data_IF_724608323735
#
_entry.id   IF_724608323735
#
_cell.length_a   1.000
_cell.length_b   1.000
_cell.length_c   1.000
_cell.angle_alpha   90.00
_cell.angle_beta   90.00
_cell.angle_gamma   90.00
#
_symmetry.space_group_name_H-M   'P 1'
#
loop_
_entity.id
_entity.type
_entity.pdbx_description
1 polymer ?
#
# COMPACT_ATOMS: atom_id res chain seq x y z
N UNK A 1 -10.72 -14.97 -33.30
CA UNK A 1 -10.71 -16.24 -32.39
C UNK A 1 -9.05 -16.34 -31.62
N UNK A 2 -7.84 -16.15 -32.45
CA UNK A 2 -6.52 -16.27 -32.06
C UNK A 2 -6.33 -15.03 -30.56
N UNK A 3 -6.73 -14.12 -30.99
CA UNK A 3 -7.14 -12.55 -30.13
C UNK A 3 -7.21 -12.97 -29.09
N UNK A 4 -8.74 -13.91 -28.80
CA UNK A 4 -8.99 -14.01 -27.80
C UNK A 4 -8.40 -14.97 -26.59
N UNK A 5 -8.02 -16.21 -27.23
CA UNK A 5 -7.17 -17.14 -26.84
C UNK A 5 -6.08 -16.83 -26.17
N UNK A 6 -5.14 -16.36 -26.84
CA UNK A 6 -3.91 -15.50 -26.07
C UNK A 6 -4.23 -14.78 -25.09
N UNK A 7 -5.41 -13.59 -25.36
CA UNK A 7 -5.66 -12.83 -24.11
C UNK A 7 -5.91 -14.07 -23.18
N UNK A 8 -6.87 -14.50 -23.22
CA UNK A 8 -7.47 -15.55 -21.97
C UNK A 8 -6.18 -16.58 -21.25
N UNK A 9 -5.17 -17.05 -22.31
CA UNK A 9 -3.61 -17.95 -21.83
C UNK A 9 -3.00 -17.03 -20.91
N UNK A 10 -2.70 -15.97 -21.60
CA UNK A 10 -1.83 -14.67 -20.84
C UNK A 10 -2.04 -14.53 -19.69
N UNK A 11 -3.53 -14.23 -18.97
CA UNK A 11 -4.55 -14.12 -18.10
C UNK A 11 -4.06 -15.02 -17.15
N UNK A 12 -4.59 -16.33 -16.91
CA UNK A 12 -4.32 -17.66 -17.01
C UNK A 12 -3.21 -17.74 -16.13
N UNK A 13 -1.61 -17.61 -17.41
CA UNK A 13 -0.54 -18.17 -16.57
C UNK A 13 0.02 -16.88 -15.69
N UNK A 14 -0.90 -15.48 -15.75
CA UNK A 14 -0.33 -14.30 -14.76
C UNK A 14 -0.93 -14.31 -13.75
N UNK A 15 -2.15 -15.19 -13.26
CA UNK A 15 -3.19 -15.74 -12.02
C UNK A 15 -2.16 -16.88 -11.79
N UNK A 16 -1.47 -17.60 -12.51
CA UNK A 16 -1.02 -18.73 -11.98
C UNK A 16 0.48 -18.68 -11.27
N UNK A 17 1.34 -17.39 -11.78
CA UNK A 17 2.25 -16.41 -11.42
C UNK A 17 2.32 -15.77 -10.36
N UNK A 18 1.37 -14.88 -9.87
CA UNK A 18 0.85 -14.41 -8.89
C UNK A 18 0.15 -15.69 -7.33
N UNK A 19 -0.33 -16.23 -7.88
CA UNK A 19 -0.63 -17.78 -6.87
C UNK A 19 0.70 -18.54 -6.41
N UNK A 20 1.24 -18.76 -7.65
CA UNK A 20 3.11 -19.67 -7.16
C UNK A 20 4.04 -18.45 -6.13
N UNK A 21 3.85 -17.62 -7.03
CA UNK A 21 4.74 -16.04 -6.06
C UNK A 21 4.52 -15.76 -4.75
N UNK A 22 3.06 -15.84 -4.41
CA UNK A 22 2.44 -15.67 -3.15
C UNK A 22 2.49 -16.53 -2.07
N UNK A 23 1.90 -17.89 -2.77
CA UNK A 23 1.85 -18.96 -1.82
C UNK A 23 3.25 -19.89 -1.37
N UNK A 24 4.25 -19.48 -2.41
CA UNK A 24 5.25 -20.24 -2.05
C UNK A 24 6.16 -19.53 -1.38
N UNK A 25 6.23 -18.20 -2.32
CA UNK A 25 7.47 -17.06 -2.03
C UNK A 25 7.44 -16.32 -0.58
N UNK A 26 5.69 -15.63 -1.02
CA UNK A 26 5.40 -14.27 -0.02
C UNK A 26 5.14 -14.65 1.68
N UNK A 27 3.81 -15.34 1.41
CA UNK A 27 3.73 -16.14 2.46
C UNK A 27 4.23 -16.76 3.14
N UNK A 28 5.33 -17.81 3.06
CA UNK A 28 6.08 -18.28 4.25
C UNK A 28 7.37 -17.43 4.73
N UNK A 29 7.65 -16.01 3.63
CA UNK A 29 8.96 -15.46 3.72
C UNK A 29 9.43 -15.08 5.03
N UNK A 30 8.25 -14.60 6.08
CA UNK A 30 8.48 -13.84 7.42
C UNK A 30 8.12 -14.93 8.56
N UNK A 31 7.64 -15.91 8.80
CA UNK A 31 8.01 -17.14 9.70
C UNK A 31 9.26 -17.77 8.97
N UNK A 32 9.74 -18.07 7.93
CA UNK A 32 10.65 -18.87 7.44
C UNK A 32 11.89 -18.26 7.98
N UNK A 33 12.10 -16.66 8.04
CA UNK A 33 13.31 -16.14 8.37
C UNK A 33 13.22 -15.56 9.54
N UNK A 34 12.31 -15.32 10.31
CA UNK A 34 12.01 -14.90 11.81
C UNK A 34 11.19 -15.97 12.66
N UNK A 35 10.82 -16.82 12.37
CA UNK A 35 10.53 -17.95 12.87
C UNK A 35 10.99 -18.24 14.57
N UNK A 36 10.24 -18.60 15.69
CA UNK A 36 8.50 -17.89 15.64
C UNK A 36 8.23 -16.31 16.09
N UNK A 37 6.98 -16.43 15.12
CA UNK A 37 6.62 -14.75 14.72
C UNK A 37 5.73 -14.51 16.35
N UNK A 38 6.10 -13.46 16.93
CA UNK A 38 5.33 -13.13 18.05
C UNK A 38 4.10 -12.21 17.84
N UNK A 39 2.63 -12.02 18.68
CA UNK A 39 2.49 -10.56 18.60
C UNK A 39 2.92 -9.46 18.53
N UNK A 40 3.70 -9.14 19.84
CA UNK A 40 4.48 -8.00 20.03
C UNK A 40 4.98 -7.78 18.92
N UNK A 41 5.57 -8.32 18.10
CA UNK A 41 6.75 -8.05 16.97
C UNK A 41 5.73 -7.21 15.73
N UNK A 42 4.31 -7.05 16.20
CA UNK A 42 3.41 -6.22 15.33
C UNK A 42 2.93 -5.18 16.22
N UNK A 43 2.89 -5.02 17.29
CA UNK A 43 2.10 -3.79 18.53
C UNK A 43 2.58 -2.72 17.84
N UNK A 44 1.68 -1.88 18.86
CA UNK A 44 1.79 -0.47 18.53
C UNK A 44 2.82 0.21 18.62
N UNK A 45 3.79 -0.57 19.54
CA UNK A 45 5.42 0.24 19.97
C UNK A 45 6.03 0.25 18.84
N UNK A 46 6.42 -1.25 17.78
CA UNK A 46 6.61 -1.53 16.88
C UNK A 46 6.38 -0.27 15.39
N UNK A 47 4.77 -0.20 15.72
CA UNK A 47 4.73 1.27 14.70
C UNK A 47 5.23 2.49 14.96
N UNK A 48 6.04 2.82 16.05
CA UNK A 48 6.33 4.04 16.21
C UNK A 48 8.56 4.25 16.12
N UNK A 49 8.57 3.26 15.31
CA UNK A 49 9.75 2.68 15.15
C UNK A 49 11.10 4.18 14.85
N UNK A 50 10.49 5.29 14.39
CA UNK A 50 11.98 6.42 13.98
C UNK A 50 11.79 7.05 14.90
N UNK A 51 11.08 6.89 16.51
CA UNK A 51 10.72 7.45 17.20
C UNK A 51 11.85 6.95 18.52
N UNK A 52 12.03 5.74 18.34
CA UNK A 52 12.85 4.60 18.87
C UNK A 52 14.17 4.10 18.14
N UNK A 53 14.62 5.11 17.50
CA UNK A 53 15.89 4.82 17.02
C UNK A 53 17.07 4.77 18.29
N UNK A 54 18.29 4.21 17.73
CA UNK A 54 19.15 4.36 18.82
C UNK A 54 19.58 5.61 19.49
N UNK A 55 19.60 6.75 18.36
CA UNK A 55 19.81 8.16 18.67
C UNK A 55 18.52 8.97 19.63
N UNK A 56 18.08 8.70 19.91
CA UNK A 56 16.52 9.16 20.59
C UNK A 56 16.80 8.18 22.11
N UNK A 57 16.83 8.73 23.46
CA UNK A 57 16.66 8.33 24.71
C UNK A 57 14.97 7.67 24.52
N UNK A 58 14.83 6.49 24.57
CA UNK A 58 13.83 5.05 24.40
C UNK A 58 14.02 4.28 25.38
N UNK A 59 12.91 3.75 26.06
CA UNK A 59 13.15 2.54 27.21
C UNK A 59 13.23 1.57 26.53
N UNK A 60 13.14 1.25 25.10
CA UNK A 60 12.92 0.03 24.22
C UNK A 60 13.42 0.36 22.92
N UNK A 61 15.04 0.83 22.43
CA UNK A 61 15.13 0.95 21.66
C UNK A 61 15.15 0.37 20.25
N UNK A 62 15.07 0.36 19.53
CA UNK A 62 14.55 -0.88 18.02
C UNK A 62 15.51 -1.50 17.93
N UNK A 63 15.35 -3.33 17.62
CA UNK A 63 16.50 -4.02 17.43
C UNK A 63 16.60 -4.04 16.12
N UNK A 64 17.72 -4.76 15.94
CA UNK A 64 17.90 -5.83 14.57
C UNK A 64 16.59 -6.51 14.00
N UNK A 65 16.45 -7.09 14.76
CA UNK A 65 15.37 -8.02 14.05
C UNK A 65 14.20 -7.53 13.86
N UNK A 66 13.68 -6.37 14.81
CA UNK A 66 12.38 -5.65 14.58
C UNK A 66 12.74 -5.06 13.20
N UNK A 67 14.02 -4.16 12.83
CA UNK A 67 14.20 -3.50 11.67
C UNK A 67 14.48 -4.60 10.30
N UNK A 68 14.93 -5.81 10.26
CA UNK A 68 14.88 -6.88 9.40
C UNK A 68 13.49 -7.36 9.24
N UNK A 69 12.62 -7.76 9.88
CA UNK A 69 11.25 -7.88 9.86
C UNK A 69 10.19 -6.98 9.20
N UNK A 70 10.24 -5.84 9.77
CA UNK A 70 9.87 -4.55 9.01
C UNK A 70 10.80 -4.28 7.25
N UNK A 71 11.16 -4.82 7.29
CA UNK A 71 12.09 -4.74 5.52
C UNK A 71 11.74 -5.59 5.25
N UNK A 72 11.32 -6.68 5.02
CA UNK A 72 10.45 -7.69 4.69
C UNK A 72 8.97 -7.74 4.85
N UNK A 73 8.73 -7.24 5.44
CA UNK A 73 7.13 -6.92 5.77
C UNK A 73 6.53 -5.85 4.46
N UNK A 74 7.66 -4.87 4.66
CA UNK A 74 7.29 -3.44 3.63
C UNK A 74 7.09 -4.45 1.99
N UNK A 75 8.09 -4.79 1.55
CA UNK A 75 8.07 -5.64 0.54
C UNK A 75 7.34 -6.54 0.37
N UNK A 76 6.68 -7.28 1.08
CA UNK A 76 5.52 -8.01 0.86
C UNK A 76 3.99 -7.77 1.11
N UNK A 77 3.94 -6.49 1.52
CA UNK A 77 2.75 -5.96 2.11
C UNK A 77 2.62 -4.90 0.39
N UNK A 78 3.51 -4.34 0.05
CA UNK A 78 3.64 -4.06 -1.52
C UNK A 78 2.96 -4.98 -2.60
N UNK A 79 3.90 -6.16 -2.34
CA UNK A 79 3.59 -7.11 -3.15
C UNK A 79 2.05 -7.72 -3.04
N UNK A 80 1.59 -8.23 -2.15
CA UNK A 80 0.41 -8.67 -1.64
C UNK A 80 -0.99 -7.46 -2.38
N UNK A 81 -0.58 -6.15 -2.05
CA UNK A 81 -1.46 -5.15 -2.57
C UNK A 81 -1.70 -4.80 -3.63
N UNK A 82 -0.33 -5.04 -4.39
CA UNK A 82 -0.46 -5.19 -6.00
C UNK A 82 -1.33 -6.02 -6.74
N UNK A 83 -0.96 -7.25 -6.03
CA UNK A 83 -1.32 -8.83 -6.76
C UNK A 83 -2.80 -8.80 -6.17
N UNK A 84 -3.74 -8.69 -4.81
CA UNK A 84 -4.88 -8.26 -4.94
C UNK A 84 -5.10 -7.64 -6.03
N UNK A 85 -5.60 -6.69 -6.09
CA UNK A 85 -6.16 -5.55 -7.00
C UNK A 85 -6.06 -6.26 -8.61
N UNK A 86 -4.56 -6.42 -9.26
CA UNK A 86 -4.54 -6.85 -10.03
C UNK A 86 -4.94 -7.82 -10.87
N UNK A 87 -4.45 -9.02 -9.41
CA UNK A 87 -5.48 -10.77 -9.66
C UNK A 87 -6.72 -10.32 -9.79
N UNK A 88 -7.93 -9.74 -8.76
CA UNK A 88 -9.20 -9.32 -9.18
C UNK A 88 -9.58 -8.71 -10.61
N UNK A 89 -8.34 -7.69 -10.94
CA UNK A 89 -8.98 -6.94 -12.25
C UNK A 89 -8.41 -8.02 -13.90
N UNK A 90 -7.45 -8.85 -13.61
CA UNK A 90 -6.87 -10.08 -14.25
C UNK A 90 -8.26 -11.43 -14.45
N UNK A 91 -8.78 -11.48 -13.20
CA UNK A 91 -10.09 -12.38 -13.23
C UNK A 91 -11.10 -12.09 -13.45
N UNK A 92 -12.00 -10.76 -13.75
CA UNK A 92 -12.72 -10.17 -14.33
C UNK A 92 -12.71 -10.24 -15.68
N UNK A 93 -11.29 -9.44 -16.26
CA UNK A 93 -10.87 -9.76 -17.91
C UNK A 93 -11.49 -10.84 -18.06
N UNK A 94 -10.92 -12.39 -17.41
CA UNK A 94 -11.16 -13.18 -18.33
C UNK A 94 -12.61 -13.99 -17.76
N UNK A 95 -13.65 -13.31 -17.09
CA UNK A 95 -15.44 -13.21 -17.55
C UNK A 95 -15.75 -12.39 -18.57
N UNK A 96 -15.34 -11.32 -18.39
CA UNK A 96 -15.60 -10.34 -19.66
C UNK A 96 -15.53 -10.43 -20.77
N UNK A 97 -14.28 -10.37 -21.38
CA UNK A 97 -13.69 -11.00 -22.37
C UNK A 97 -13.82 -12.18 -22.80
N UNK A 98 -13.25 -13.11 -21.95
CA UNK A 98 -13.07 -14.61 -22.08
C UNK A 98 -14.48 -15.11 -22.45
N UNK A 99 -15.60 -15.33 -21.50
CA UNK A 99 -16.17 -16.25 -21.18
C UNK A 99 -17.51 -15.52 -21.49
N UNK A 100 -18.39 -14.34 -20.97
CA UNK A 100 -19.35 -14.06 -21.68
C UNK A 100 -18.85 -12.69 -22.77
N UNK A 101 -18.14 -12.62 -23.18
CA UNK A 101 -17.39 -12.21 -24.60
C UNK A 101 -18.53 -10.80 -24.75
N UNK A 102 -18.23 -9.91 -23.60
CA UNK A 102 -19.01 -8.57 -23.40
C UNK A 102 -18.14 -7.63 -24.06
N UNK A 103 -16.48 -7.80 -24.09
CA UNK A 103 -15.59 -6.62 -23.97
C UNK A 103 -14.94 -7.02 -24.71
N UNK A 104 -13.88 -6.60 -25.56
CA UNK A 104 -12.92 -6.59 -26.21
C UNK A 104 -11.58 -6.97 -25.42
N UNK A 105 -10.31 -7.53 -25.92
CA UNK A 105 -9.08 -7.20 -24.82
C UNK A 105 -8.66 -6.30 -24.53
N UNK A 106 -8.58 -5.42 -25.84
CA UNK A 106 -8.61 -3.86 -25.39
C UNK A 106 -9.29 -2.88 -24.71
N UNK A 107 -10.23 -2.89 -24.34
CA UNK A 107 -10.72 -2.59 -23.06
C UNK A 107 -10.37 -3.06 -21.80
N UNK A 108 -9.32 -4.15 -21.50
CA UNK A 108 -9.14 -4.08 -20.43
C UNK A 108 -7.49 -3.97 -20.27
N UNK A 109 -7.14 -2.39 -20.08
CA UNK A 109 -5.47 -2.27 -20.33
C UNK A 109 -5.02 -2.70 -18.79
N UNK A 110 -3.82 -2.58 -18.90
CA UNK A 110 -3.26 -3.08 -16.94
C UNK A 110 -3.30 -2.06 -16.25
N UNK A 111 -3.86 -2.67 -15.13
CA UNK A 111 -4.07 -1.97 -13.75
C UNK A 111 -2.84 -0.71 -13.24
N UNK A 112 -1.79 -1.53 -13.80
CA UNK A 112 -0.74 -0.91 -12.99
C UNK A 112 0.42 -0.57 -14.46
N UNK A 113 1.48 0.58 -14.09
CA UNK A 113 2.57 0.56 -15.01
C UNK A 113 3.63 0.04 -15.01
N UNK A 114 4.59 0.39 -15.06
CA UNK A 114 6.08 -0.20 -14.81
C UNK A 114 6.45 0.16 -13.54
N UNK A 115 6.79 -0.95 -13.00
CA UNK A 115 7.47 -0.18 -11.05
C UNK A 115 8.97 0.35 -11.63
N UNK A 116 9.76 0.50 -12.34
CA UNK A 116 11.04 1.14 -12.91
C UNK A 116 10.51 2.53 -13.01
N UNK A 117 9.16 2.69 -12.95
CA UNK A 117 8.88 4.22 -12.91
C UNK A 117 8.44 4.89 -11.40
N UNK A 118 8.46 3.67 -10.38
CA UNK A 118 8.16 4.17 -9.16
C UNK A 118 9.06 4.55 -8.14
N UNK A 119 10.41 5.65 -8.84
CA UNK A 119 11.19 6.24 -8.17
C UNK A 119 10.77 7.86 -7.54
N UNK A 120 9.57 8.08 -7.17
CA UNK A 120 9.30 9.09 -6.62
C UNK A 120 8.19 8.71 -5.97
N UNK A 121 7.32 9.59 -4.88
CA UNK A 121 6.01 9.08 -4.62
C UNK A 121 5.13 9.86 -5.53
N UNK A 122 5.06 10.90 -6.63
CA UNK A 122 4.44 11.50 -6.64
C UNK A 122 4.00 10.25 -8.37
N UNK A 123 5.50 9.65 -8.53
CA UNK A 123 5.26 8.72 -10.39
C UNK A 123 5.21 7.37 -9.62
N UNK A 124 4.83 6.71 -8.58
CA UNK A 124 4.59 5.72 -7.80
C UNK A 124 2.81 6.03 -8.44
N UNK A 125 2.27 7.02 -7.59
CA UNK A 125 0.84 7.06 -7.58
C UNK A 125 0.25 7.75 -9.25
N UNK A 126 0.66 8.35 -9.45
CA UNK A 126 0.62 8.68 -11.23
C UNK A 126 1.21 8.02 -12.68
N UNK A 127 2.16 7.32 -12.50
CA UNK A 127 2.57 6.04 -13.43
C UNK A 127 2.25 4.81 -13.05
N UNK A 128 2.77 4.08 -11.83
CA UNK A 128 2.71 2.80 -11.38
C UNK A 128 1.30 2.43 -10.95
N UNK A 129 1.26 2.56 -10.15
CA UNK A 129 -0.04 2.95 -9.04
C UNK A 129 -1.63 2.92 -9.86
N UNK A 130 -2.18 2.03 -9.84
CA UNK A 130 -3.94 1.83 -10.06
C UNK A 130 -4.28 2.55 -11.15
N UNK A 131 -4.03 2.73 -12.14
CA UNK A 131 -4.29 3.74 -12.99
C UNK A 131 -5.80 3.87 -13.65
N UNK A 132 -6.43 2.85 -13.03
CA UNK A 132 -8.23 2.72 -13.81
C UNK A 132 -8.83 4.09 -13.54
N UNK A 133 -8.36 4.52 -11.98
CA UNK A 133 -9.04 5.26 -10.30
C UNK A 133 -8.68 6.43 -10.87
N UNK A 134 -7.63 7.26 -11.77
CA UNK A 134 -6.92 8.07 -11.84
C UNK A 134 -7.75 9.15 -13.05
N UNK A 135 -8.64 8.61 -13.92
CA UNK A 135 -9.24 9.49 -14.79
C UNK A 135 -10.41 10.14 -14.23
N UNK A 136 -11.06 9.22 -13.71
CA UNK A 136 -12.74 9.72 -13.08
C UNK A 136 -12.37 10.51 -11.91
N UNK A 137 -11.10 10.20 -10.90
CA UNK A 137 -10.94 11.19 -9.99
C UNK A 137 -10.66 12.28 -10.47
N UNK A 138 -9.65 12.52 -11.88
CA UNK A 138 -9.41 13.80 -11.66
C UNK A 138 -10.21 14.30 -12.92
N UNK A 139 -10.99 14.14 -13.22
CA UNK A 139 -12.35 14.53 -13.56
C UNK A 139 -13.37 14.94 -12.79
N UNK A 140 -13.76 14.72 -11.99
CA UNK A 140 -14.11 15.23 -10.36
C UNK A 140 -13.63 16.40 -9.83
N UNK A 141 -11.84 16.06 -9.77
CA UNK A 141 -11.13 17.12 -9.16
C UNK A 141 -10.81 18.66 -9.75
N UNK A 142 -11.33 18.35 -11.17
CA UNK A 142 -11.04 19.52 -12.19
C UNK A 142 -12.73 20.10 -11.88
N UNK A 143 -14.07 19.28 -11.55
CA UNK A 143 -15.31 20.11 -11.52
C UNK A 143 -15.21 20.74 -11.03
N UNK A 144 -14.47 20.13 -9.39
CA UNK A 144 -14.75 20.91 -7.98
C UNK A 144 -13.82 21.93 -8.44
N UNK A 145 -12.48 22.17 -8.74
CA UNK A 145 -11.56 23.06 -9.15
C UNK A 145 -12.22 24.38 -10.14
N UNK A 146 -12.71 24.15 -10.89
CA UNK A 146 -13.91 24.72 -11.41
C UNK A 146 -14.82 25.79 -10.85
N UNK A 147 -15.30 25.01 -9.64
CA UNK A 147 -16.38 25.75 -8.86
C UNK A 147 -16.03 26.43 -8.07
N UNK A 148 -14.88 26.25 -7.33
CA UNK A 148 -13.88 27.01 -6.51
C UNK A 148 -13.22 27.67 -7.27
N UNK A 149 -13.09 28.33 -8.71
CA UNK A 149 -12.37 28.90 -8.72
C UNK A 149 -10.26 28.84 -8.77
N UNK A 150 -10.02 27.67 -8.09
CA UNK A 150 -8.83 27.57 -7.96
C UNK A 150 -7.83 27.56 -9.12
N UNK A 151 -8.29 27.10 -10.36
CA UNK A 151 -7.61 27.30 -11.63
C UNK A 151 -7.49 28.51 -12.22
N UNK A 152 -7.73 29.63 -11.47
CA UNK A 152 -7.48 31.47 -11.60
C UNK A 152 -6.10 31.32 -10.62
N UNK A 153 -5.68 30.49 -9.60
CA UNK A 153 -5.13 30.83 -8.55
C UNK A 153 -3.43 30.38 -8.87
N UNK A 154 -3.31 30.06 -10.42
CA UNK A 154 -2.05 29.53 -11.18
C UNK A 154 -1.50 28.39 -10.93
N UNK A 155 -1.00 27.94 -12.10
CA UNK A 155 -0.76 26.28 -12.64
C UNK A 155 -0.16 25.38 -11.48
N UNK A 156 0.98 25.90 -10.13
CA UNK A 156 1.30 25.23 -9.53
C UNK A 156 0.21 24.97 -8.53
N UNK A 157 -0.22 25.88 -8.07
CA UNK A 157 -1.72 25.78 -6.69
C UNK A 157 -2.69 24.96 -7.30
N UNK A 158 -3.17 24.84 -8.60
CA UNK A 158 -4.05 23.91 -9.33
C UNK A 158 -4.08 22.72 -9.19
N UNK A 159 -2.54 22.35 -9.68
CA UNK A 159 -1.31 20.78 -9.98
C UNK A 159 -2.00 20.52 -8.40
N UNK A 160 -1.76 21.29 -7.12
CA UNK A 160 -1.38 20.48 -5.67
C UNK A 160 -2.49 20.31 -5.03
N UNK A 161 -3.66 21.63 -5.39
CA UNK A 161 -5.13 20.94 -5.12
C UNK A 161 -5.70 20.13 -5.95
N UNK A 162 -5.58 19.82 -7.48
CA UNK A 162 -5.87 18.04 -7.79
C UNK A 162 -5.46 17.37 -7.14
N UNK A 163 -3.84 17.53 -6.83
CA UNK A 163 -3.77 16.15 -6.23
C UNK A 163 -3.89 16.08 -5.15
N UNK A 164 -4.47 16.82 -4.02
CA UNK A 164 -5.04 16.82 -2.85
C UNK A 164 -6.82 15.89 -2.96
N UNK A 165 -7.37 16.40 -3.54
CA UNK A 165 -8.85 15.86 -4.43
C UNK A 165 -8.94 14.58 -4.67
N UNK A 166 -7.89 14.67 -5.47
CA UNK A 166 -7.80 13.13 -5.92
C UNK A 166 -7.28 12.09 -4.54
N UNK A 167 -6.67 12.49 -3.86
CA UNK A 167 -6.47 11.78 -2.75
C UNK A 167 -7.27 11.47 -1.92
N UNK A 168 -8.31 12.79 -1.98
CA UNK A 168 -9.44 12.74 -1.00
C UNK A 168 -10.48 12.08 -1.10
N UNK A 169 -10.59 11.95 -2.58
CA UNK A 169 -11.64 10.92 -3.43
C UNK A 169 -11.38 9.52 -3.15
N UNK A 170 -10.26 9.51 -3.36
CA UNK A 170 -9.76 8.10 -2.98
C UNK A 170 -9.69 7.71 -1.57
N UNK A 171 -9.40 8.47 -0.54
CA UNK A 171 -9.71 8.28 0.69
C UNK A 171 -10.85 7.87 1.43
N UNK A 172 -11.91 8.40 0.82
CA UNK A 172 -13.28 8.31 0.63
C UNK A 172 -14.05 7.13 0.88
N UNK A 173 -13.37 6.86 -0.56
CA UNK A 173 -14.08 5.62 -1.58
C UNK A 173 -13.45 4.33 -0.14
N UNK A 174 -12.33 4.38 0.18
CA UNK A 174 -12.03 3.41 1.33
C UNK A 174 -12.23 3.40 2.80
N UNK A 175 -12.74 4.91 2.73
CA UNK A 175 -13.69 4.74 4.36
C UNK A 175 -14.98 4.26 4.06
N UNK A 176 -15.57 4.24 3.16
CA UNK A 176 -16.63 3.94 2.57
C UNK A 176 -16.90 2.21 2.68
N UNK A 177 -15.81 1.11 2.39
CA UNK A 177 -15.98 0.05 2.39
C UNK A 177 -15.02 0.12 4.22
N UNK A 178 -14.61 0.40 4.85
CA UNK A 178 -14.83 0.52 6.13
C UNK A 178 -15.73 0.97 7.04
N UNK A 179 -16.73 1.66 6.78
CA UNK A 179 -18.02 1.61 7.42
C UNK A 179 -18.68 0.98 7.02
N UNK A 180 -18.84 0.44 6.09
CA UNK A 180 -19.39 -0.91 5.57
C UNK A 180 -19.39 -1.83 6.38
N UNK A 181 -18.34 -2.24 6.77
CA UNK A 181 -17.36 -3.22 7.64
C UNK A 181 -17.48 -2.96 8.96
N UNK A 182 -18.41 -2.01 10.08
CA UNK A 182 -18.57 -2.10 10.88
C UNK A 182 -17.46 -0.60 11.44
N UNK A 183 -16.71 -0.08 10.82
CA UNK A 183 -15.22 -0.36 11.56
C UNK A 183 -14.94 1.45 11.18
N UNK A 184 -15.17 2.15 12.36
CA UNK A 184 -15.49 3.58 12.03
C UNK A 184 -14.06 4.48 12.41
N UNK A 185 -13.09 3.94 13.16
CA UNK A 185 -11.92 4.09 13.50
C UNK A 185 -11.20 4.01 12.02
N UNK A 186 -10.72 2.88 11.58
CA UNK A 186 -10.51 2.71 10.27
C UNK A 186 -11.20 3.75 9.71
N UNK A 187 -12.28 4.06 9.30
CA UNK A 187 -12.54 5.10 7.70
C UNK A 187 -12.08 5.96 8.27
N UNK A 188 -11.62 6.37 8.90
CA UNK A 188 -10.66 7.87 9.46
C UNK A 188 -9.39 7.16 9.65
N UNK A 189 -8.75 6.80 9.27
CA UNK A 189 -7.23 6.29 9.99
C UNK A 189 -7.18 6.48 7.46
N UNK A 190 -8.23 5.70 6.78
CA UNK A 190 -8.43 5.84 5.32
C UNK A 190 -8.16 6.87 4.84
N UNK A 191 -9.04 8.31 5.10
CA UNK A 191 -8.88 8.98 4.92
C UNK A 191 -7.49 9.83 5.24
N UNK A 192 -7.23 9.87 6.09
CA UNK A 192 -6.14 10.42 6.96
C UNK A 192 -4.60 10.16 5.57
N UNK A 193 -4.88 9.02 6.07
CA UNK A 193 -3.62 8.20 4.78
C UNK A 193 -3.24 8.37 3.31
N UNK A 194 -4.57 8.41 3.19
CA UNK A 194 -4.50 9.56 0.96
C UNK A 194 -4.17 10.92 1.42
N UNK A 195 -4.73 11.73 2.29
CA UNK A 195 -4.58 13.06 2.83
C UNK A 195 -3.03 13.37 2.89
N UNK A 196 -2.52 12.39 3.98
CA UNK A 196 -1.15 12.71 4.36
C UNK A 196 -0.50 11.94 2.81
N UNK A 197 -0.61 11.61 2.03
CA UNK A 197 0.14 11.00 0.92
C UNK A 197 0.41 12.41 -0.17
N UNK A 198 -1.07 12.84 -0.27
CA UNK A 198 -1.05 14.35 -0.89
C UNK A 198 -0.20 15.21 -0.26
N UNK A 199 -0.24 15.49 0.42
CA UNK A 199 0.66 16.38 1.54
C UNK A 199 2.78 15.98 1.37
N UNK A 200 2.99 14.70 1.27
CA UNK A 200 4.46 14.02 1.57
C UNK A 200 4.50 14.44 -0.11
N UNK A 201 3.68 14.13 -1.26
CA UNK A 201 3.56 14.55 -2.34
C UNK A 201 4.14 15.84 -2.78
N UNK A 202 3.86 16.66 -2.17
CA UNK A 202 3.62 18.87 -2.09
C UNK A 202 5.08 18.52 -1.67
N UNK A 203 5.82 18.08 -0.30
CA UNK A 203 6.70 17.89 0.22
C UNK A 203 7.80 17.37 -0.89
N UNK A 204 8.11 16.34 -1.51
CA UNK A 204 9.11 16.03 -2.81
C UNK A 204 8.66 16.53 -3.79
N UNK A 205 7.66 17.26 -4.34
CA UNK A 205 8.09 18.39 -4.94
C UNK A 205 8.71 19.79 -4.72
N UNK A 206 8.76 20.28 -3.50
CA UNK A 206 8.99 21.66 -2.49
C UNK A 206 10.80 20.88 -3.17
N UNK A 207 11.03 19.85 -2.38
CA UNK A 207 12.24 19.20 -2.42
C UNK A 207 13.42 18.87 -3.64
N UNK A 208 12.40 18.60 -4.37
CA UNK A 208 12.98 18.06 -6.39
C UNK A 208 13.28 19.72 -6.86
N UNK A 209 12.57 21.11 -6.13
CA UNK A 209 12.57 22.33 -6.89
C UNK A 209 14.10 22.55 -6.18
N UNK A 210 14.12 22.23 -4.81
CA UNK A 210 15.59 23.11 -4.21
C UNK A 210 16.79 22.11 -4.74
N UNK A 211 16.79 20.60 -5.22
CA UNK A 211 17.58 20.35 -5.40
C UNK A 211 17.62 20.12 -7.36
N UNK A 212 16.92 20.81 -7.48
CA UNK A 212 16.76 21.10 -9.25
C UNK A 212 18.11 21.91 -9.74
N UNK A 213 18.90 22.44 -9.07
CA UNK A 213 20.25 23.06 -9.86
C UNK A 213 21.39 21.86 -9.70
N UNK A 214 21.32 20.89 -8.84
CA UNK A 214 22.52 20.04 -9.04
C UNK A 214 22.36 18.21 -9.41
N UNK A 215 20.94 19.03 -10.19
CA UNK A 215 20.20 17.63 -10.57
C UNK A 215 21.41 17.43 -12.00
N UNK A 216 21.38 18.49 -13.57
CA UNK A 216 21.95 18.53 -14.40
C UNK A 216 23.35 17.82 -13.77
N UNK A 217 24.31 17.89 -13.00
CA UNK A 217 25.50 17.06 -12.86
C UNK A 217 25.82 15.26 -12.23
N UNK A 218 24.24 15.11 -11.93
CA UNK A 218 23.87 13.66 -11.11
C UNK A 218 23.89 12.82 -12.53
N UNK A 219 23.71 11.95 -12.68
CA UNK A 219 23.52 10.76 -13.30
C UNK A 219 22.26 10.09 -12.75
N UNK A 220 21.27 9.92 -13.87
CA UNK A 220 20.30 9.69 -13.72
C UNK A 220 19.89 8.65 -13.15
N UNK A 221 20.86 7.47 -13.11
CA UNK A 221 20.39 6.19 -12.41
C UNK A 221 20.56 6.25 -10.67
N UNK A 222 21.61 7.23 -10.70
CA UNK A 222 21.81 7.74 -9.07
C UNK A 222 20.66 9.00 -8.86
N UNK A 223 20.18 9.45 -9.47
CA UNK A 223 18.29 10.04 -8.58
C UNK A 223 18.03 9.10 -9.14
N UNK A 224 17.79 7.89 -9.84
CA UNK A 224 16.54 6.76 -9.62
C UNK A 224 16.40 5.92 -8.20
N UNK A 225 18.20 6.02 -7.98
CA UNK A 225 18.16 5.28 -7.21
C UNK A 225 17.97 5.17 -5.77
N UNK A 226 18.45 6.77 -5.28
CA UNK A 226 18.02 7.40 -4.72
C UNK A 226 16.74 7.64 -4.26
N UNK A 227 15.61 7.46 -5.48
CA UNK A 227 14.28 7.84 -5.53
C UNK A 227 13.72 6.35 -5.12
N UNK A 228 14.33 5.86 -5.61
CA UNK A 228 13.67 4.01 -5.04
C UNK A 228 13.69 3.76 -3.29
N UNK A 229 15.20 4.48 -3.09
CA UNK A 229 15.09 4.52 -1.07
C UNK A 229 14.26 5.13 -0.88
N UNK A 230 13.36 6.17 -1.35
CA UNK A 230 13.01 7.51 -0.73
C UNK A 230 11.68 6.89 -0.81
N UNK A 231 11.17 6.02 -1.93
CA UNK A 231 10.11 5.55 -1.39
C UNK A 231 9.74 4.57 -1.66
N UNK A 232 10.77 3.62 -0.98
CA UNK A 232 10.64 2.46 -0.02
C UNK A 232 11.16 2.62 1.66
N UNK A 233 11.74 3.71 2.08
CA UNK A 233 11.84 4.36 2.92
C UNK A 233 10.10 5.33 3.51
N UNK A 234 9.80 5.86 2.49
CA UNK A 234 8.44 5.99 2.76
C UNK A 234 7.44 4.69 3.41
N UNK A 235 7.40 3.71 2.36
CA UNK A 235 6.34 2.58 2.67
C UNK A 235 7.01 1.68 4.07
N UNK A 236 8.54 1.53 3.98
CA UNK A 236 9.05 1.27 5.54
C UNK A 236 8.63 2.21 6.81
N UNK A 237 8.29 3.45 6.21
CA UNK A 237 7.11 4.14 7.57
C UNK A 237 5.62 3.90 7.71
N UNK A 238 5.15 3.93 6.33
CA UNK A 238 3.93 4.03 6.28
C UNK A 238 2.97 2.61 6.41
N UNK A 239 3.09 1.61 5.56
CA UNK A 239 2.84 0.45 5.31
C UNK A 239 2.66 -0.55 6.85
N UNK A 240 3.80 -0.48 7.93
CA UNK A 240 3.17 -0.65 9.04
C UNK A 240 2.06 -0.31 9.57
N UNK A 241 1.74 1.19 9.80
CA UNK A 241 0.71 1.80 10.54
C UNK A 241 -0.85 1.74 9.91
N UNK A 242 -0.49 1.07 8.64
CA UNK A 242 -1.62 0.64 8.22
C UNK A 242 -2.19 -1.13 8.97
N UNK A 243 -0.85 -2.02 8.52
CA UNK A 243 -1.20 -3.65 8.60
C UNK A 243 -1.03 -3.87 10.23
N UNK A 244 -0.11 -3.39 10.64
CA UNK A 244 0.38 -3.85 11.78
C UNK A 244 -0.86 -4.62 12.85
N UNK A 245 -1.68 -3.38 12.98
CA UNK A 245 -3.06 -4.19 13.59
C UNK A 245 -3.47 -4.79 13.79
N UNK A 246 -3.70 -5.14 12.34
CA UNK A 246 -4.51 -6.25 11.99
C UNK A 246 -3.83 -7.70 11.88
N UNK A 247 -2.79 -7.37 11.80
CA UNK A 247 -1.38 -8.71 11.74
C UNK A 247 -1.31 -9.42 13.51
N UNK A 248 -1.20 -8.36 14.13
CA UNK A 248 -1.03 -7.91 15.80
C UNK A 248 -2.32 -8.52 16.32
N UNK A 249 -3.32 -8.75 15.95
CA UNK A 249 -4.96 -9.16 16.20
C UNK A 249 -4.98 -10.39 15.60
N UNK A 250 -4.91 -10.70 14.48
CA UNK A 250 -4.44 -12.34 13.73
C UNK A 250 -3.52 -12.99 14.78
N UNK A 251 -2.47 -13.07 15.14
CA UNK A 251 -1.37 -13.32 16.08
C UNK A 251 -1.84 -13.76 17.33
N UNK A 252 -2.52 -12.82 18.25
CA UNK A 252 -3.42 -12.65 19.12
C UNK A 252 -4.21 -13.68 19.29
N UNK A 253 -5.31 -13.97 18.11
CA UNK A 253 -6.42 -14.81 18.38
C UNK A 253 -6.31 -16.14 17.79
N UNK A 254 -4.91 -16.13 16.90
CA UNK A 254 -4.25 -17.92 17.16
C UNK A 254 -3.73 -18.30 17.97
N UNK A 255 -3.29 -17.64 19.23
CA UNK A 255 -2.46 -17.84 20.47
C UNK A 255 -3.57 -17.85 21.18
N UNK A 256 -4.41 -17.73 21.32
CA UNK A 256 -5.75 -18.10 22.00
C UNK A 256 -6.48 -19.26 21.40
N UNK A 257 -6.74 -19.21 20.01
CA UNK A 257 -6.87 -20.63 19.68
C UNK A 257 -6.39 -21.78 20.15
N UNK A 258 -4.69 -21.91 19.96
CA UNK A 258 -3.87 -22.56 20.39
C UNK A 258 -3.98 -22.77 21.81
N UNK A 259 -4.11 -21.78 22.83
CA UNK A 259 -4.55 -22.22 24.32
C UNK A 259 -5.64 -22.69 24.79
N UNK A 260 -6.85 -22.58 23.81
CA UNK A 260 -7.90 -23.24 23.84
C UNK A 260 -7.53 -25.02 23.53
N UNK A 261 -7.50 -24.98 22.77
CA UNK A 261 -7.15 -26.51 22.12
C UNK A 261 -6.18 -27.11 23.08
N UNK A 262 -5.07 -26.85 23.90
CA UNK A 262 -4.30 -27.15 25.24
C UNK A 262 -4.95 -27.44 26.02
N UNK A 263 -6.21 -27.08 26.20
CA UNK A 263 -7.00 -26.79 27.92
C UNK A 263 -6.63 -25.99 28.87
N UNK A 264 -5.89 -24.92 28.44
CA UNK A 264 -5.08 -24.08 28.98
C UNK A 264 -5.92 -23.05 29.53
N UNK A 265 -7.62 -22.86 29.04
CA UNK A 265 -8.40 -22.00 29.58
C UNK A 265 -8.49 -22.09 31.30
N UNK A 266 -8.16 -23.37 32.04
CA UNK A 266 -8.33 -23.19 33.35
C UNK A 266 -7.90 -22.00 34.27
N UNK A 267 -6.22 -21.25 33.77
CA UNK A 267 -5.55 -20.49 34.62
C UNK A 267 -6.29 -18.87 34.46
N UNK A 268 -6.75 -18.79 33.57
CA UNK A 268 -7.55 -17.46 33.75
C UNK A 268 -8.55 -17.08 34.01
N UNK A 269 -9.34 -17.70 34.74
CA UNK A 269 -10.31 -18.01 35.52
C UNK A 269 -10.22 -18.00 36.64
N UNK A 270 -8.81 -18.29 37.43
CA UNK A 270 -8.39 -17.98 38.99
C UNK A 270 -8.02 -16.90 39.33
N UNK A 271 -7.14 -15.72 38.49
CA UNK A 271 -7.02 -14.81 38.46
C UNK A 271 -8.27 -13.89 38.53
N UNK A 272 -9.15 -13.63 38.08
CA UNK A 272 -10.32 -13.34 38.01
C UNK A 272 -11.42 -13.24 39.14
N UNK A 273 -10.46 -13.49 40.56
CA UNK A 273 -11.30 -13.48 41.94
C UNK A 273 -11.83 -12.43 42.22
N UNK A 274 -13.53 -12.36 42.49
CA UNK A 274 -14.18 -11.21 42.81
C UNK A 274 -13.60 -9.83 43.71
#
# INVERSE_FOLDING_TARGET
>A
MRTLLTFVASRLLKLLAYWVMTAHLMTPLIPLLFGPVEPWDFDHYAQTYFRRLPFFESREPVTTRETLIRIVFTLRWIWLNFVDVDAAHTFLGIIFVGILRLDSPQEWPTMFGSPLEAYSLRRYWGRFWHRLVHKPYLGLAKVVSRKLHVHKSGLRLEKLFLTFLIFLISGLAHAIVSVRGGKLIEAVDDVSFYCVNSAVIAVEGVVIGLVSPIRPFLPAWCCKIVGFIWVFTFWFWAAPKWAYHEVHEELLSEVERRNRMQGLEMFTGMLGGK
#
